data_IF_538886597580
#
_entry.id   IF_538886597580
#
_cell.length_a   1.000
_cell.length_b   1.000
_cell.length_c   1.000
_cell.angle_alpha   90.00
_cell.angle_beta   90.00
_cell.angle_gamma   90.00
#
_symmetry.space_group_name_H-M   'P 1'
#
loop_
_entity.id
_entity.type
_entity.pdbx_description
1 polymer ?
#
# COMPACT_ATOMS: atom_id res chain seq x y z
N UNK A 1 0.20 -29.28 -33.43
CA UNK A 1 -1.07 -29.51 -33.40
C UNK A 1 -1.49 -30.86 -33.69
N UNK A 2 -2.20 -31.41 -32.22
CA UNK A 2 -2.42 -33.10 -31.90
C UNK A 2 -3.79 -33.23 -32.55
N UNK A 3 -5.11 -32.35 -31.94
CA UNK A 3 -6.26 -32.16 -32.75
C UNK A 3 -6.78 -32.77 -33.64
N UNK A 4 -6.00 -32.37 -34.94
CA UNK A 4 -6.62 -33.43 -36.04
C UNK A 4 -5.71 -34.32 -36.37
N UNK A 5 -5.03 -35.32 -35.73
CA UNK A 5 -4.37 -36.41 -36.11
C UNK A 5 -4.82 -37.37 -36.50
N UNK A 6 -5.88 -37.38 -36.06
CA UNK A 6 -7.35 -38.49 -36.82
C UNK A 6 -7.58 -38.54 -37.96
N UNK A 7 -7.59 -36.96 -39.00
CA UNK A 7 -7.19 -36.78 -40.42
C UNK A 7 -6.43 -37.10 -41.07
N UNK A 8 -5.31 -37.33 -40.68
CA UNK A 8 -3.77 -38.00 -41.57
C UNK A 8 -3.68 -39.24 -41.96
N UNK A 9 -4.80 -40.24 -41.19
CA UNK A 9 -5.16 -41.55 -42.24
C UNK A 9 -5.96 -41.41 -43.29
N UNK A 10 -6.90 -40.29 -43.87
CA UNK A 10 -7.37 -39.95 -45.09
C UNK A 10 -6.45 -38.80 -46.12
N UNK A 11 -6.04 -38.11 -45.90
CA UNK A 11 -5.48 -36.80 -46.71
C UNK A 11 -4.00 -36.44 -45.75
N UNK A 12 -2.93 -36.58 -47.04
CA UNK A 12 -1.53 -36.08 -46.76
C UNK A 12 -2.04 -34.28 -46.68
N UNK A 13 -0.68 -33.83 -45.72
CA UNK A 13 -0.83 -32.65 -45.70
C UNK A 13 0.85 -32.18 -45.28
N UNK A 14 0.81 -30.81 -45.86
CA UNK A 14 1.97 -30.36 -46.04
C UNK A 14 2.55 -29.98 -44.41
N UNK A 15 4.02 -29.43 -44.16
CA UNK A 15 4.96 -29.04 -43.43
C UNK A 15 3.67 -27.72 -42.69
N UNK A 16 3.65 -27.87 -41.52
CA UNK A 16 2.54 -27.22 -40.81
C UNK A 16 3.31 -25.54 -40.52
N UNK A 17 2.38 -24.68 -41.28
CA UNK A 17 2.98 -23.39 -41.37
C UNK A 17 2.94 -22.23 -40.48
N UNK A 18 1.85 -22.61 -39.48
CA UNK A 18 1.40 -21.88 -38.46
C UNK A 18 0.78 -22.96 -37.30
N UNK A 19 0.84 -22.41 -35.82
CA UNK A 19 0.42 -23.22 -34.63
C UNK A 19 -0.83 -22.39 -33.97
N UNK A 20 -1.86 -22.87 -34.04
CA UNK A 20 -3.33 -22.41 -33.14
C UNK A 20 -3.12 -23.54 -31.91
N UNK A 21 -3.37 -23.07 -30.79
CA UNK A 21 -4.09 -23.33 -29.50
C UNK A 21 -5.17 -22.91 -29.19
N UNK A 22 -6.08 -23.78 -28.63
CA UNK A 22 -7.67 -23.39 -28.21
C UNK A 22 -7.42 -22.67 -26.97
N UNK A 23 -7.73 -21.38 -26.78
CA UNK A 23 -7.72 -20.11 -26.19
C UNK A 23 -9.43 -19.98 -25.69
N UNK A 24 -9.96 -19.86 -24.85
CA UNK A 24 -11.01 -19.14 -23.83
C UNK A 24 -10.79 -18.08 -23.58
N UNK A 25 -11.94 -17.26 -24.63
CA UNK A 25 -12.23 -15.71 -24.51
C UNK A 25 -13.25 -14.98 -23.22
N UNK A 26 -12.79 -14.77 -22.84
CA UNK A 26 -13.58 -14.24 -21.09
C UNK A 26 -13.46 -12.66 -21.13
N UNK A 27 -14.64 -12.44 -20.21
CA UNK A 27 -15.10 -11.07 -19.93
C UNK A 27 -14.09 -10.16 -19.67
N UNK A 28 -13.51 -8.86 -19.67
CA UNK A 28 -12.83 -8.03 -18.88
C UNK A 28 -13.11 -8.07 -17.89
N UNK A 29 -11.53 -7.64 -16.92
CA UNK A 29 -11.26 -7.61 -15.83
C UNK A 29 -11.91 -6.11 -15.27
N UNK A 30 -13.28 -6.10 -14.31
CA UNK A 30 -13.45 -4.82 -13.86
C UNK A 30 -12.86 -3.70 -13.41
N UNK A 31 -12.87 -2.47 -13.49
CA UNK A 31 -12.27 -1.52 -12.54
C UNK A 31 -12.74 -1.63 -10.96
N UNK A 32 -10.74 -1.28 -10.45
CA UNK A 32 -11.40 -1.47 -8.67
C UNK A 32 -12.20 -0.22 -8.44
N UNK A 33 -13.07 -0.29 -7.49
CA UNK A 33 -13.50 1.42 -6.80
C UNK A 33 -12.54 2.19 -6.73
N UNK A 34 -12.64 3.48 -7.21
CA UNK A 34 -11.99 4.63 -6.68
C UNK A 34 -12.02 4.81 -5.63
N UNK A 35 -13.00 4.81 -4.53
CA UNK A 35 -13.30 5.46 -3.16
C UNK A 35 -12.23 4.78 -2.23
N UNK A 36 -11.29 3.25 -2.61
CA UNK A 36 -10.47 3.09 -1.69
C UNK A 36 -9.45 2.83 -2.42
N UNK A 37 -9.09 4.41 -3.14
CA UNK A 37 -7.80 4.45 -4.17
C UNK A 37 -6.92 4.60 -3.23
N UNK A 38 -7.22 5.75 -2.01
CA UNK A 38 -6.55 6.49 -0.90
C UNK A 38 -5.23 5.48 -0.22
N UNK A 39 -6.13 4.29 -0.04
CA UNK A 39 -5.46 2.85 1.05
C UNK A 39 -4.59 1.60 0.17
N UNK A 40 -5.14 1.81 -1.08
CA UNK A 40 -3.79 1.06 -2.04
C UNK A 40 -2.40 0.99 -2.12
N UNK A 41 -2.12 2.46 -1.65
CA UNK A 41 -0.48 2.57 -2.01
C UNK A 41 0.01 1.74 -0.98
N UNK A 42 -0.30 1.24 0.16
CA UNK A 42 0.35 0.80 1.16
C UNK A 42 -0.55 -0.86 1.72
N UNK A 43 0.24 -1.84 1.76
CA UNK A 43 0.19 -3.06 2.06
C UNK A 43 -0.79 -3.06 3.49
N UNK A 44 -1.68 -3.73 3.74
CA UNK A 44 -2.20 -3.71 5.53
C UNK A 44 -1.54 -3.74 6.28
N UNK A 45 -0.19 -4.64 6.36
CA UNK A 45 0.86 -4.81 7.21
C UNK A 45 1.73 -3.86 7.31
N UNK A 46 1.74 -3.29 6.10
CA UNK A 46 2.67 -1.36 6.16
C UNK A 46 1.60 -0.10 7.02
N UNK A 47 0.31 -0.83 7.00
CA UNK A 47 -0.72 0.70 7.71
C UNK A 47 -0.73 -0.13 9.54
N UNK A 48 -0.68 -1.21 9.73
CA UNK A 48 -0.27 -1.65 10.96
C UNK A 48 1.03 -1.28 11.74
N UNK A 49 2.40 -1.51 10.76
CA UNK A 49 3.37 -1.33 11.37
C UNK A 49 3.26 0.52 11.24
N UNK A 50 2.78 1.49 10.66
CA UNK A 50 2.58 2.68 10.88
C UNK A 50 1.88 3.37 12.05
N UNK A 51 1.01 2.58 12.20
CA UNK A 51 0.06 2.55 13.49
C UNK A 51 0.52 2.49 14.57
N UNK A 52 1.29 1.46 14.80
CA UNK A 52 2.33 0.98 15.87
C UNK A 52 3.79 1.88 15.84
N UNK A 53 4.07 2.74 15.11
CA UNK A 53 5.34 3.26 15.40
C UNK A 53 4.54 4.72 15.75
N UNK A 54 3.34 5.23 15.06
CA UNK A 54 2.89 6.24 15.22
C UNK A 54 2.55 6.39 17.32
N UNK A 55 1.63 5.12 17.89
CA UNK A 55 1.55 4.38 18.92
C UNK A 55 3.03 4.98 20.11
N UNK A 56 3.96 4.29 19.20
CA UNK A 56 5.68 3.88 20.28
C UNK A 56 5.84 5.52 20.10
N UNK A 57 5.99 6.40 18.85
CA UNK A 57 6.49 7.63 19.05
C UNK A 57 5.27 8.46 19.85
N UNK A 58 4.54 8.57 20.06
CA UNK A 58 3.45 9.05 21.07
C UNK A 58 4.25 8.48 22.64
N UNK A 59 4.10 7.67 22.76
CA UNK A 59 4.47 6.97 23.99
C UNK A 59 6.08 7.84 24.85
N UNK A 60 7.37 7.79 23.92
CA UNK A 60 8.53 8.05 23.89
C UNK A 60 8.08 9.80 23.98
N UNK A 61 7.07 10.44 23.40
CA UNK A 61 7.29 11.82 23.44
C UNK A 61 6.68 12.04 24.76
N UNK A 62 5.59 11.48 24.84
CA UNK A 62 4.87 11.56 26.06
C UNK A 62 6.13 11.68 27.65
N UNK A 63 6.52 10.18 27.41
CA UNK A 63 7.67 10.36 28.47
C UNK A 63 8.65 11.27 28.46
N UNK A 64 9.25 11.45 27.44
CA UNK A 64 10.51 12.33 27.98
C UNK A 64 9.78 13.82 28.27
N UNK A 65 8.75 14.23 27.90
CA UNK A 65 8.04 15.63 27.81
C UNK A 65 7.73 15.75 29.08
N UNK A 66 7.19 14.43 30.00
CA UNK A 66 7.17 14.54 31.52
C UNK A 66 8.20 14.28 32.38
N UNK A 67 9.39 13.68 31.90
CA UNK A 67 10.83 13.67 32.51
C UNK A 67 11.59 14.91 32.29
N UNK A 68 11.30 15.86 31.52
CA UNK A 68 11.81 16.97 31.04
C UNK A 68 11.44 18.17 31.70
N UNK A 69 9.85 18.25 32.40
CA UNK A 69 8.93 19.24 32.99
C UNK A 69 9.14 19.10 34.33
N UNK A 70 9.77 19.59 35.09
CA UNK A 70 9.98 19.97 36.75
C UNK A 70 8.41 20.47 37.36
N UNK A 71 7.48 21.07 36.49
CA UNK A 71 6.55 21.76 37.03
C UNK A 71 5.09 20.36 36.79
N UNK A 72 3.97 21.03 36.42
CA UNK A 72 2.66 20.53 35.82
C UNK A 72 3.29 19.76 34.38
N UNK A 73 2.53 18.38 34.84
CA UNK A 73 3.24 17.41 33.87
C UNK A 73 1.70 17.52 32.30
N UNK A 74 2.22 17.87 30.87
CA UNK A 74 1.48 18.12 30.02
C UNK A 74 0.21 17.14 30.03
N UNK A 75 -0.90 17.47 29.68
CA UNK A 75 -2.23 16.04 29.14
C UNK A 75 -1.49 15.39 28.38
N UNK A 76 -1.91 13.93 28.38
CA UNK A 76 -1.77 13.14 27.02
C UNK A 76 -2.29 13.58 25.57
N UNK A 77 -3.45 13.99 25.67
CA UNK A 77 -4.13 15.02 24.92
C UNK A 77 -3.33 15.59 23.55
N UNK A 78 -2.18 16.50 24.42
CA UNK A 78 -1.34 17.57 23.81
C UNK A 78 -0.34 16.26 22.81
N UNK A 79 0.07 15.38 23.50
CA UNK A 79 1.08 15.02 23.19
C UNK A 79 1.01 14.11 21.66
N UNK A 80 -0.54 13.49 21.98
CA UNK A 80 -1.02 12.85 20.70
C UNK A 80 -1.67 13.89 19.43
N UNK A 81 -1.74 15.34 19.91
CA UNK A 81 -1.73 15.93 18.82
C UNK A 81 -0.47 16.80 17.94
N UNK A 82 0.56 16.49 19.01
CA UNK A 82 1.83 17.20 18.67
C UNK A 82 2.52 16.13 18.03
N UNK A 83 2.02 14.61 18.14
CA UNK A 83 2.40 13.38 17.43
C UNK A 83 1.80 13.35 15.57
N UNK A 84 0.49 13.52 15.69
CA UNK A 84 -0.42 14.15 14.83
C UNK A 84 0.46 15.15 14.33
N UNK A 85 0.19 16.43 14.36
CA UNK A 85 1.14 17.07 13.80
C UNK A 85 2.31 16.71 12.83
N UNK A 86 3.41 16.43 13.41
CA UNK A 86 4.07 16.15 12.87
C UNK A 86 4.02 15.41 11.87
N UNK A 87 3.31 13.93 11.84
CA UNK A 87 3.07 13.04 10.61
C UNK A 87 2.49 13.45 9.80
N UNK A 88 1.67 14.77 9.90
CA UNK A 88 1.22 15.46 8.99
C UNK A 88 2.00 17.09 8.40
N UNK A 89 3.13 16.28 8.55
CA UNK A 89 4.32 17.52 7.85
C UNK A 89 4.28 18.94 8.76
N UNK A 90 3.39 19.44 9.67
CA UNK A 90 3.31 20.48 10.70
C UNK A 90 4.59 20.64 11.81
N UNK A 91 4.86 22.08 12.52
CA UNK A 91 5.64 22.04 13.74
C UNK A 91 4.61 21.80 14.63
N UNK A 92 5.60 21.66 15.49
CA UNK A 92 5.02 21.75 17.12
C UNK A 92 5.92 23.09 17.42
N UNK A 93 5.20 23.04 18.77
CA UNK A 93 5.66 24.59 19.53
C UNK A 93 6.16 23.62 20.94
N UNK A 94 7.89 23.49 20.92
CA UNK A 94 8.43 22.79 22.07
C UNK A 94 7.83 23.61 23.19
N UNK A 95 7.61 22.65 24.48
CA UNK A 95 7.72 23.19 26.02
C UNK A 95 9.01 23.38 26.58
N UNK A 96 9.91 22.57 26.08
CA UNK A 96 11.37 22.57 26.88
C UNK A 96 12.42 22.77 25.60
N UNK A 97 13.39 22.96 25.91
CA UNK A 97 14.46 23.97 25.07
C UNK A 97 15.62 23.33 25.16
N UNK A 98 15.26 22.15 26.15
CA UNK A 98 16.84 20.76 26.04
C UNK A 98 17.48 20.32 24.44
N UNK A 99 18.54 20.43 24.45
CA UNK A 99 19.13 19.54 23.05
C UNK A 99 18.52 18.24 22.87
N UNK A 100 18.56 17.07 23.82
CA UNK A 100 17.88 16.16 23.61
C UNK A 100 17.11 16.31 23.40
N UNK A 101 15.96 17.10 23.71
CA UNK A 101 14.42 16.65 23.20
C UNK A 101 14.24 17.59 21.49
N UNK A 102 15.39 18.62 21.28
CA UNK A 102 15.45 19.17 19.95
C UNK A 102 15.53 18.35 19.14
N UNK A 103 17.09 17.41 19.29
CA UNK A 103 17.12 16.36 18.71
C UNK A 103 16.35 15.32 18.09
N UNK A 104 15.49 14.86 19.18
CA UNK A 104 14.22 13.50 19.40
C UNK A 104 13.38 14.41 18.25
N UNK A 105 13.04 15.48 18.20
CA UNK A 105 11.75 16.08 17.63
C UNK A 105 12.15 16.10 16.53
N UNK A 106 13.58 16.27 15.73
CA UNK A 106 14.00 16.29 14.39
C UNK A 106 13.97 15.20 13.83
N UNK A 107 14.78 13.85 14.39
CA UNK A 107 14.21 12.24 13.81
C UNK A 107 13.12 12.41 13.79
N UNK A 108 11.92 12.17 14.70
CA UNK A 108 10.63 12.46 14.51
C UNK A 108 9.43 12.85 13.33
N UNK A 109 10.20 14.02 12.66
CA UNK A 109 9.92 15.67 11.89
C UNK A 109 10.42 14.34 10.67
N UNK A 110 11.84 14.38 10.88
CA UNK A 110 12.40 13.82 9.72
C UNK A 110 11.65 11.96 9.25
N UNK A 111 11.50 11.36 10.24
CA UNK A 111 10.56 10.14 10.03
C UNK A 111 9.24 10.45 9.46
N UNK A 112 8.28 12.13 9.92
CA UNK A 112 7.07 12.45 9.09
C UNK A 112 6.70 12.57 7.79
N UNK A 113 8.33 13.03 7.42
CA UNK A 113 8.98 13.51 6.09
C UNK A 113 8.70 12.29 5.31
N UNK A 114 9.69 11.31 5.27
CA UNK A 114 9.90 10.52 5.02
C UNK A 114 8.84 9.57 4.41
N UNK A 115 7.70 9.39 5.89
CA UNK A 115 6.22 8.42 5.59
C UNK A 115 5.73 9.47 4.58
N UNK A 116 5.58 10.76 5.15
CA UNK A 116 4.46 11.11 4.14
C UNK A 116 4.95 11.22 2.28
N UNK A 117 6.25 11.26 1.77
CA UNK A 117 6.68 11.46 0.40
C UNK A 117 6.50 9.68 0.34
N UNK A 118 7.00 9.00 0.75
CA UNK A 118 6.50 7.61 0.46
C UNK A 118 5.21 7.24 0.27
N UNK A 119 4.14 8.03 1.20
CA UNK A 119 2.36 7.67 0.70
C UNK A 119 2.21 8.59 -0.55
N UNK A 120 2.54 9.84 -0.58
CA UNK A 120 2.52 10.62 -1.81
C UNK A 120 3.13 9.96 -2.98
N UNK A 121 4.26 8.95 -3.46
CA UNK A 121 4.85 8.58 -4.32
C UNK A 121 3.84 7.73 -4.73
N UNK A 122 3.78 6.78 -3.53
CA UNK A 122 3.01 5.17 -4.16
C UNK A 122 1.62 5.69 -4.53
N UNK A 123 0.70 7.06 -3.68
CA UNK A 123 -0.51 6.91 -4.72
C UNK A 123 -0.09 8.27 -5.62
N UNK A 124 0.64 8.50 -5.82
CA UNK A 124 0.90 9.11 -7.36
C UNK A 124 0.97 7.46 -8.14
N UNK A 125 1.63 6.79 -7.86
CA UNK A 125 1.96 5.59 -9.04
C UNK A 125 0.59 5.03 -8.93
N UNK A 126 -0.37 5.16 -7.97
CA UNK A 126 -1.84 4.13 -8.05
C UNK A 126 -2.75 4.98 -9.02
N UNK A 127 -2.58 6.36 -8.91
CA UNK A 127 -3.09 7.28 -9.87
C UNK A 127 -3.14 7.29 -11.26
N UNK A 128 -1.53 6.56 -11.82
CA UNK A 128 -0.98 6.55 -13.10
C UNK A 128 -1.54 5.35 -13.86
N UNK A 129 -2.16 4.52 -13.23
CA UNK A 129 -2.48 3.35 -13.56
C UNK A 129 -3.73 2.81 -13.27
N UNK A 130 -5.08 2.65 -13.90
CA UNK A 130 -6.11 2.50 -13.17
C UNK A 130 -6.28 0.57 -12.75
N UNK A 131 -6.17 0.59 -11.60
CA UNK A 131 -5.87 -0.82 -10.94
C UNK A 131 -7.55 -1.43 -11.49
N UNK A 132 -7.59 -2.76 -12.01
CA UNK A 132 -8.60 -3.92 -12.09
C UNK A 132 -8.29 -4.72 -10.90
N UNK A 133 -9.60 -5.23 -10.72
CA UNK A 133 -9.59 -6.78 -10.71
C UNK A 133 -9.14 -8.09 -11.19
N UNK A 134 -8.83 -9.25 -10.28
CA UNK A 134 -8.03 -10.52 -10.68
C UNK A 134 -8.90 -10.81 -11.93
N UNK A 135 -8.01 -10.80 -13.12
CA UNK A 135 -8.11 -11.59 -14.34
C UNK A 135 -8.30 -12.99 -14.44
N UNK A 136 -9.44 -13.42 -15.31
CA UNK A 136 -9.77 -14.88 -15.53
C UNK A 136 -8.81 -15.61 -16.29
N UNK A 137 -7.15 -16.06 -15.92
CA UNK A 137 -6.18 -16.40 -16.43
C UNK A 137 -6.30 -17.65 -16.69
N UNK A 138 -6.69 -18.68 -15.25
CA UNK A 138 -6.31 -20.40 -15.67
C UNK A 138 -7.94 -20.70 -15.87
N UNK A 139 -7.65 -21.77 -16.32
CA UNK A 139 -9.09 -22.60 -16.57
C UNK A 139 -9.57 -23.21 -14.71
N UNK A 140 -9.21 -23.03 -14.14
CA UNK A 140 -9.64 -23.08 -12.72
C UNK A 140 -10.03 -22.14 -12.36
N UNK A 141 -9.65 -20.86 -12.65
CA UNK A 141 -10.59 -19.35 -12.20
C UNK A 141 -11.90 -19.21 -12.85
N UNK A 142 -11.69 -20.03 -13.94
CA UNK A 142 -12.94 -19.55 -14.71
C UNK A 142 -13.91 -20.82 -14.76
N UNK A 143 -13.25 -21.97 -14.06
CA UNK A 143 -15.02 -23.04 -13.49
C UNK A 143 -15.43 -22.64 -12.36
N UNK A 144 -14.29 -21.71 -11.45
CA UNK A 144 -14.92 -21.36 -10.36
C UNK A 144 -15.77 -19.75 -10.53
N UNK A 145 -15.93 -19.53 -11.26
CA UNK A 145 -16.52 -18.36 -12.00
C UNK A 145 -17.65 -18.20 -12.38
N UNK A 146 -18.97 -17.22 -11.87
CA UNK A 146 -20.64 -17.72 -12.34
C UNK A 146 -20.50 -17.46 -13.55
N UNK A 147 -19.41 -17.34 -15.11
CA UNK A 147 -19.90 -17.40 -16.42
C UNK A 147 -19.43 -18.60 -16.79
N UNK A 148 -19.01 -20.33 -16.33
CA UNK A 148 -19.45 -21.43 -16.80
C UNK A 148 -20.51 -21.96 -17.82
#
# INVERSE_FOLDING_TARGET
CLYYSWVSNYLDFSKSIAYSSVLIMVPRAKLLPTILTPLYPFNPALWLVVFITLVIMTVIHHVITTLNLKGRKPPIEKSIFDIISVYLDQGIFPNTTTSSYRILISFMLLSGVVLSNSYAGGLASVLTIPRYEKSLETIHDFAQSPYR
#
